data_IF_436290905214
#
_entry.id   IF_436290905214
#
_cell.length_a   1.000
_cell.length_b   1.000
_cell.length_c   1.000
_cell.angle_alpha   90.00
_cell.angle_beta   90.00
_cell.angle_gamma   90.00
#
_symmetry.space_group_name_H-M   'P 1'
#
loop_
_entity.id
_entity.type
_entity.pdbx_description
1 polymer ?
#
# COMPACT_ATOMS: atom_id res chain seq x y z
N UNK A 1 5.20 15.28 8.24
CA UNK A 1 3.43 15.00 8.48
C UNK A 1 2.84 16.14 8.08
N UNK A 2 2.15 16.06 7.74
CA UNK A 2 0.40 16.85 7.57
C UNK A 2 -0.68 16.83 8.25
N UNK A 3 -1.44 16.96 9.16
CA UNK A 3 -2.45 16.56 9.84
C UNK A 3 -2.70 15.33 10.93
N UNK A 4 -1.58 15.06 11.19
CA UNK A 4 -0.95 13.76 12.18
C UNK A 4 -0.95 12.45 11.02
N UNK A 5 -0.81 12.91 9.62
CA UNK A 5 -0.40 11.54 9.11
C UNK A 5 1.28 10.97 9.01
N UNK A 6 1.23 10.21 9.10
CA UNK A 6 2.60 9.52 8.75
C UNK A 6 2.82 8.81 7.20
N UNK A 7 3.16 9.65 6.02
CA UNK A 7 3.09 8.61 4.83
C UNK A 7 3.91 7.98 4.21
N UNK A 8 4.19 6.86 4.21
CA UNK A 8 5.21 6.16 3.57
C UNK A 8 5.00 5.80 2.39
N UNK A 9 3.75 6.43 1.58
CA UNK A 9 3.33 5.57 0.26
C UNK A 9 4.58 6.25 -1.02
N UNK A 10 5.63 7.10 -0.75
CA UNK A 10 6.35 7.50 -1.21
C UNK A 10 7.94 6.81 -1.00
N UNK A 11 8.29 5.93 -0.16
CA UNK A 11 9.42 5.51 0.44
C UNK A 11 9.76 4.01 -0.82
N UNK A 12 10.06 4.11 -1.98
CA UNK A 12 10.31 3.40 -2.28
C UNK A 12 11.59 2.38 -1.91
N UNK A 13 11.73 1.21 -1.88
CA UNK A 13 13.05 0.35 -1.84
C UNK A 13 12.83 0.12 -0.55
N UNK A 14 12.09 1.23 0.89
CA UNK A 14 11.74 0.94 2.25
C UNK A 14 10.97 -0.26 2.65
N UNK A 15 11.20 -1.61 3.19
CA UNK A 15 10.54 -2.70 3.68
C UNK A 15 9.58 -1.84 5.17
N UNK A 16 8.73 -2.97 5.34
CA UNK A 16 8.10 -2.84 6.22
C UNK A 16 8.49 -2.83 7.71
N UNK A 17 9.60 -3.41 7.84
CA UNK A 17 10.43 -4.01 8.91
C UNK A 17 11.35 -2.31 9.29
N UNK A 18 11.81 -1.80 7.65
CA UNK A 18 12.59 -0.75 8.04
C UNK A 18 11.89 0.28 9.16
N UNK A 19 10.50 0.57 8.27
CA UNK A 19 9.38 1.55 9.06
C UNK A 19 9.01 1.02 10.05
N UNK A 20 9.35 -0.44 10.31
CA UNK A 20 8.94 -0.69 12.26
C UNK A 20 10.00 -0.44 12.82
N UNK A 21 11.35 -0.60 12.63
CA UNK A 21 12.69 -0.24 13.04
C UNK A 21 12.40 1.10 13.45
N UNK A 22 11.90 1.96 12.56
CA UNK A 22 12.34 3.71 12.39
C UNK A 22 11.05 3.74 13.25
N UNK A 23 10.02 3.16 13.47
CA UNK A 23 8.74 3.57 14.36
C UNK A 23 9.03 2.91 15.89
N UNK A 24 10.14 2.42 16.04
CA UNK A 24 10.85 1.79 17.47
C UNK A 24 11.68 3.10 17.84
N UNK A 25 12.28 4.02 17.15
CA UNK A 25 13.06 5.05 17.39
C UNK A 25 12.57 5.49 18.77
N UNK A 26 13.53 6.49 19.90
CA UNK A 26 13.01 7.56 20.94
C UNK A 26 12.56 8.76 20.41
N UNK A 27 13.15 9.02 19.02
CA UNK A 27 13.68 10.51 18.51
C UNK A 27 12.32 10.41 17.56
N UNK A 28 11.31 9.77 17.14
CA UNK A 28 9.97 10.10 16.46
C UNK A 28 9.16 10.72 17.88
N UNK A 29 8.26 11.58 17.66
CA UNK A 29 7.43 11.99 18.04
C UNK A 29 5.88 11.32 18.04
N UNK A 30 5.98 10.74 18.80
CA UNK A 30 4.77 9.47 18.29
C UNK A 30 3.60 9.87 18.07
N UNK A 31 3.42 10.65 19.36
CA UNK A 31 2.07 10.89 19.89
C UNK A 31 1.01 12.02 19.41
N UNK A 32 2.41 12.59 18.07
CA UNK A 32 1.44 13.24 16.89
C UNK A 32 1.07 12.92 15.91
N UNK A 33 1.09 11.41 15.55
CA UNK A 33 0.93 10.89 14.54
C UNK A 33 -0.56 9.98 14.80
N UNK A 34 -1.49 10.14 14.02
CA UNK A 34 -2.91 10.25 14.14
C UNK A 34 -3.33 8.44 12.95
N UNK A 35 -2.27 8.51 12.15
CA UNK A 35 -2.46 8.01 11.21
C UNK A 35 -1.34 7.74 10.33
N UNK A 36 -1.18 6.35 10.43
CA UNK A 36 0.14 5.59 9.40
C UNK A 36 -0.40 5.02 8.06
N UNK A 37 0.10 5.90 6.88
CA UNK A 37 -0.27 5.06 5.69
C UNK A 37 0.78 4.69 4.72
N UNK A 38 0.80 3.26 4.63
CA UNK A 38 1.04 2.06 3.98
C UNK A 38 0.55 1.62 2.67
N UNK A 39 -0.34 2.27 2.07
CA UNK A 39 -1.45 1.54 0.82
C UNK A 39 -0.82 1.70 -0.60
N UNK A 40 0.75 1.79 -0.34
CA UNK A 40 1.48 0.89 -1.82
C UNK A 40 2.11 -0.27 -1.20
N UNK A 41 1.74 -1.12 -0.11
CA UNK A 41 1.96 -2.28 0.08
C UNK A 41 1.52 -3.15 0.08
N UNK A 42 1.38 -4.08 -1.25
CA UNK A 42 0.17 -4.88 -1.58
C UNK A 42 0.35 -6.19 -1.37
N UNK A 43 1.50 -6.49 -0.52
CA UNK A 43 1.72 -8.13 -0.06
C UNK A 43 1.11 -8.39 1.08
N UNK A 44 -0.30 -8.16 1.61
CA UNK A 44 -0.88 -9.20 2.39
C UNK A 44 -0.30 -9.43 3.28
N UNK A 45 0.40 -11.13 3.72
CA UNK A 45 1.19 -11.44 4.47
C UNK A 45 2.36 -10.64 4.99
N UNK A 46 2.47 -9.84 4.43
CA UNK A 46 3.87 -8.91 5.04
C UNK A 46 3.27 -7.60 5.82
N UNK A 47 1.60 -7.00 5.25
CA UNK A 47 1.17 -6.08 5.79
C UNK A 47 0.32 -6.72 6.71
N UNK A 48 0.06 -8.30 7.02
CA UNK A 48 -0.62 -8.48 7.95
C UNK A 48 0.54 -8.62 9.30
N UNK A 49 1.61 -8.73 8.96
CA UNK A 49 2.25 -9.48 9.86
C UNK A 49 3.48 -7.95 11.02
N UNK A 50 3.22 -7.18 9.68
CA UNK A 50 3.50 -5.64 10.33
C UNK A 50 2.92 -5.28 10.98
N UNK A 51 1.13 -5.73 10.58
CA UNK A 51 0.03 -4.50 12.01
C UNK A 51 0.01 -5.46 12.81
N UNK A 52 0.19 -6.70 12.84
CA UNK A 52 0.25 -7.28 14.09
C UNK A 52 1.49 -7.30 15.34
N UNK A 53 2.72 -7.30 14.11
CA UNK A 53 4.37 -6.97 15.74
C UNK A 53 3.54 -5.17 15.76
N UNK A 54 3.03 -4.43 15.28
CA UNK A 54 2.97 -2.84 15.49
C UNK A 54 1.97 -3.19 17.34
N UNK A 55 1.07 -3.86 16.84
CA UNK A 55 -0.05 -4.44 17.38
C UNK A 55 0.70 -4.69 19.31
N UNK A 56 1.71 -5.42 18.66
CA UNK A 56 2.02 -6.80 19.94
C UNK A 56 3.47 -5.97 20.26
N UNK A 57 4.29 -5.13 19.69
CA UNK A 57 5.47 -4.96 20.08
C UNK A 57 6.25 -4.03 20.27
N UNK A 58 5.30 -2.70 19.66
CA UNK A 58 5.61 -1.22 19.39
C UNK A 58 4.76 -0.24 20.49
N UNK A 59 5.77 0.88 20.81
CA UNK A 59 5.12 1.96 21.43
C UNK A 59 4.38 2.66 20.97
N UNK A 60 4.47 2.81 18.95
CA UNK A 60 3.26 3.50 18.45
C UNK A 60 2.19 2.75 18.29
N UNK A 61 0.64 3.48 18.62
CA UNK A 61 -0.18 3.11 18.44
C UNK A 61 -0.93 4.09 17.67
N UNK A 62 -0.65 3.90 15.94
CA UNK A 62 -1.46 5.09 15.35
C UNK A 62 -3.36 4.82 15.45
N UNK A 63 -3.84 5.49 15.32
CA UNK A 63 -5.31 5.65 15.37
C UNK A 63 -6.15 5.17 14.04
N UNK A 64 -5.46 5.12 13.26
CA UNK A 64 -5.80 4.61 11.69
C UNK A 64 -4.42 4.50 11.00
N UNK A 65 -4.99 2.90 10.83
CA UNK A 65 -3.36 2.58 9.55
C UNK A 65 -4.33 2.57 8.18
N UNK A 66 -3.60 2.73 7.15
CA UNK A 66 -4.33 2.69 5.80
C UNK A 66 -3.40 2.24 4.89
N UNK A 67 -4.25 0.55 4.38
CA UNK A 67 -3.43 -0.14 4.25
C UNK A 67 -4.42 -0.36 2.18
N UNK A 68 -3.52 -0.48 1.38
CA UNK A 68 -4.27 -1.43 0.03
C UNK A 68 -4.85 -2.65 0.50
N UNK A 69 -6.12 -2.70 -0.57
CA UNK A 69 -6.70 -3.69 0.03
C UNK A 69 -7.67 -4.37 -1.11
N UNK A 70 -7.32 -5.47 -1.57
CA UNK A 70 -8.05 -6.43 -2.45
C UNK A 70 -9.23 -6.79 -1.41
N UNK A 71 -10.55 -7.15 -2.15
CA UNK A 71 -12.20 -7.60 -1.40
C UNK A 71 -11.74 -9.03 -0.86
N UNK A 72 -10.68 -9.53 -1.46
CA UNK A 72 -10.48 -11.05 -0.50
C UNK A 72 -9.77 -10.74 0.71
N UNK A 73 -9.41 -9.95 1.13
CA UNK A 73 -8.91 -9.27 2.43
C UNK A 73 -9.65 -8.89 3.35
N UNK A 74 -10.78 -8.73 3.22
CA UNK A 74 -12.09 -7.94 4.07
C UNK A 74 -11.80 -8.51 5.30
N UNK A 75 -12.32 -10.07 5.16
CA UNK A 75 -12.18 -10.66 6.57
C UNK A 75 -11.31 -10.58 7.49
N UNK A 76 -10.00 -10.91 6.88
CA UNK A 76 -9.06 -10.57 7.79
C UNK A 76 -8.35 -9.59 8.50
N UNK A 77 -8.78 -8.36 7.59
CA UNK A 77 -8.59 -7.01 7.64
C UNK A 77 -9.71 -6.86 8.94
N UNK A 78 -10.71 -7.36 9.34
CA UNK A 78 -12.03 -7.20 9.89
C UNK A 78 -11.74 -7.68 10.91
N UNK A 79 -11.05 -9.26 11.37
CA UNK A 79 -10.63 -9.70 12.21
C UNK A 79 -9.50 -8.69 13.02
N UNK A 80 -8.29 -8.19 12.05
CA UNK A 80 -7.12 -7.58 12.33
C UNK A 80 -7.48 -6.02 13.02
N UNK A 81 -8.89 -5.33 12.69
CA UNK A 81 -9.42 -4.35 13.17
C UNK A 81 -10.06 -4.40 14.51
N UNK A 82 -10.49 -5.80 15.22
CA UNK A 82 -11.08 -6.57 16.25
C UNK A 82 -9.65 -7.04 17.23
N UNK A 83 -9.00 -7.45 16.82
CA UNK A 83 -7.63 -7.82 17.57
C UNK A 83 -6.50 -6.65 18.06
N UNK A 84 -6.57 -5.79 16.46
CA UNK A 84 -5.28 -4.06 17.62
C UNK A 84 -6.12 -3.43 17.70
N UNK A 85 -7.74 -3.07 18.16
CA UNK A 85 -8.49 -1.71 18.55
C UNK A 85 -7.63 -0.44 17.99
N UNK A 86 -7.50 -0.94 16.14
CA UNK A 86 -7.12 -0.41 15.24
C UNK A 86 -7.86 0.06 14.48
N UNK A 87 -8.02 1.67 13.83
CA UNK A 87 -8.74 1.52 12.78
C UNK A 87 -7.94 1.21 10.98
N UNK A 88 -8.64 0.15 10.73
CA UNK A 88 -7.80 0.13 9.08
C UNK A 88 -8.52 0.33 8.23
N UNK A 89 -8.36 1.58 7.65
CA UNK A 89 -9.11 2.12 6.54
C UNK A 89 -8.25 1.67 5.04
N UNK A 90 -9.15 1.43 4.21
CA UNK A 90 -8.54 0.65 2.73
C UNK A 90 -8.59 1.83 1.80
N UNK A 91 -7.50 1.99 1.12
CA UNK A 91 -7.77 3.20 -0.32
C UNK A 91 -8.13 1.79 -1.12
N UNK A 92 -9.20 1.91 -1.22
CA UNK A 92 -9.74 1.63 -2.79
C UNK A 92 -9.30 2.31 -3.63
N UNK A 93 -8.13 2.13 -3.72
CA UNK A 93 -7.09 2.94 -5.22
C UNK A 93 -7.64 2.44 -6.46
N UNK A 94 -9.12 3.58 -6.88
CA UNK A 94 -9.10 3.38 -8.81
C UNK A 94 -7.86 3.39 -9.33
N UNK A 95 -6.78 3.54 -8.43
CA UNK A 95 -4.99 3.79 -9.87
C UNK A 95 -4.95 2.47 -10.29
N UNK A 96 -5.54 1.32 -10.14
CA UNK A 96 -5.28 -0.15 -9.98
C UNK A 96 -6.26 -0.15 -11.09
N UNK A 97 -6.89 0.41 -11.58
CA UNK A 97 -7.79 0.23 -12.63
C UNK A 97 -7.19 1.11 -13.96
N UNK A 98 -6.76 2.47 -13.45
CA UNK A 98 -6.28 3.27 -14.08
C UNK A 98 -4.47 2.56 -15.01
N UNK A 99 -3.39 1.74 -13.86
CA UNK A 99 -2.64 1.13 -14.11
C UNK A 99 -2.67 0.31 -15.14
N UNK A 100 -3.79 -0.68 -14.66
CA UNK A 100 -3.36 -1.79 -15.68
C UNK A 100 -4.36 -1.73 -16.90
N UNK A 101 -5.42 -0.51 -16.97
CA UNK A 101 -5.90 0.09 -18.61
C UNK A 101 -4.99 0.81 -19.42
N UNK A 102 -3.74 1.20 -18.56
CA UNK A 102 -2.32 2.06 -19.13
C UNK A 102 -2.00 0.89 -20.16
N UNK A 103 -1.45 -0.19 -19.09
CA UNK A 103 -0.25 -1.30 -19.02
C UNK A 103 -1.30 -1.75 -20.65
N UNK A 104 -2.54 -2.41 -20.44
CA UNK A 104 -3.31 -3.19 -21.66
C UNK A 104 -2.84 -1.79 -22.75
N UNK A 105 -3.10 -0.16 -22.74
CA UNK A 105 -3.43 0.44 -23.80
C UNK A 105 -1.61 0.08 -24.73
N UNK A 106 -0.76 0.21 -23.77
CA UNK A 106 0.93 -0.29 -23.88
C UNK A 106 1.13 -1.09 -24.59
N UNK A 107 0.27 -2.06 -24.23
CA UNK A 107 0.16 -3.55 -25.09
C UNK A 107 -0.45 -3.24 -26.47
N UNK A 108 -1.73 -3.14 -26.81
CA UNK A 108 -2.56 -2.91 -27.64
C UNK A 108 -1.74 -1.91 -28.62
N UNK A 109 -1.30 -0.88 -28.09
CA UNK A 109 -0.59 -0.47 -28.89
C UNK A 109 0.78 -0.38 -29.75
N UNK A 110 1.68 -1.24 -29.22
CA UNK A 110 2.66 -2.25 -29.54
C UNK A 110 2.24 -3.37 -30.54
N UNK A 111 1.02 -3.94 -30.21
CA UNK A 111 0.61 -5.03 -31.22
C UNK A 111 0.12 -4.34 -32.22
N UNK A 112 -0.18 -3.10 -32.50
CA UNK A 112 -0.79 -2.10 -33.27
C UNK A 112 -0.01 -1.79 -34.04
N UNK A 113 0.90 -1.45 -33.54
CA UNK A 113 1.99 -0.53 -34.30
C UNK A 113 3.15 -2.15 -35.07
N UNK A 114 3.14 -2.77 -34.72
CA UNK A 114 3.89 -4.29 -35.58
C UNK A 114 2.80 -4.38 -37.03
N UNK A 115 1.67 -4.54 -36.29
CA UNK A 115 0.39 -4.83 -37.53
C UNK A 115 0.50 -4.17 -38.88
N UNK A 116 0.79 -2.96 -38.84
CA UNK A 116 0.91 -1.58 -39.37
C UNK A 116 2.22 -1.72 -40.59
N UNK A 117 3.34 -2.08 -39.62
CA UNK A 117 4.70 -2.22 -40.12
C UNK A 117 4.49 -3.25 -40.95
N UNK A 118 3.92 -4.27 -40.29
CA UNK A 118 3.98 -5.73 -41.42
C UNK A 118 3.48 -5.46 -42.86
N UNK A 119 2.03 -4.71 -42.28
CA UNK A 119 1.17 -4.37 -43.87
C UNK A 119 1.88 -3.30 -44.60
N UNK A 120 2.92 -2.30 -44.26
CA UNK A 120 3.84 -1.73 -45.31
C UNK A 120 5.02 -1.99 -45.33
N UNK A 121 5.04 -3.17 -44.56
CA UNK A 121 6.38 -4.08 -45.99
C UNK A 121 5.72 -5.25 -46.87
N UNK A 122 5.02 -4.97 -47.06
CA UNK A 122 4.26 -6.18 -47.38
C UNK A 122 3.19 -5.80 -48.67
N UNK A 123 3.28 -4.59 -49.21
CA UNK A 123 2.74 -3.26 -50.00
C UNK A 123 3.55 -3.02 -51.09
#
# INVERSE_FOLDING_TARGET
>A
MKDGVLDCTNLEGISLQEIFNFLQSPDIVKDKVVSLDISTYENWKEVNDFILQLNDNSSFKPQTIKVYTFYRYMEDIFNLRLKAGINITNDTYVKTVDHRKEVLLKKFLQEFKKIILLKMKNS
#
